data_IF_856313238728
#
_entry.id   IF_856313238728
#
_cell.length_a   1.000
_cell.length_b   1.000
_cell.length_c   1.000
_cell.angle_alpha   90.00
_cell.angle_beta   90.00
_cell.angle_gamma   90.00
#
_symmetry.space_group_name_H-M   'P 1'
#
loop_
_entity.id
_entity.type
_entity.pdbx_description
1 polymer ?
#
# COMPACT_ATOMS: atom_id res chain seq x y z
N UNK A 1 14.75 0.63 -12.86
CA UNK A 1 13.26 0.37 -12.48
C UNK A 1 13.09 0.12 -10.52
N UNK A 2 12.40 0.35 -9.86
CA UNK A 2 11.84 0.14 -8.17
C UNK A 2 10.88 -0.03 -7.90
N UNK A 3 10.23 -1.60 -7.86
CA UNK A 3 8.74 -1.62 -7.45
C UNK A 3 8.47 -1.03 -6.23
N UNK A 4 7.20 -0.36 -6.39
CA UNK A 4 6.50 0.66 -5.38
C UNK A 4 5.27 -0.30 -4.39
N UNK A 5 5.44 -0.61 -3.16
CA UNK A 5 3.47 -1.11 -2.74
C UNK A 5 3.11 0.09 -1.81
N UNK A 6 2.14 0.58 -2.18
CA UNK A 6 1.20 1.26 -1.30
C UNK A 6 0.39 0.51 -0.73
N UNK A 7 0.16 0.44 0.92
CA UNK A 7 -0.78 0.12 1.76
C UNK A 7 -1.67 0.89 2.43
N UNK A 8 -2.99 1.13 1.79
CA UNK A 8 -4.06 2.41 2.08
C UNK A 8 -5.65 1.52 3.13
N UNK A 9 -5.54 1.84 4.26
CA UNK A 9 -6.69 1.66 4.71
C UNK A 9 -8.00 2.50 4.28
N UNK A 10 -9.47 1.50 3.57
CA UNK A 10 -10.58 1.96 3.10
C UNK A 10 -11.28 3.07 3.85
N UNK A 11 -11.26 2.46 4.85
CA UNK A 11 -11.64 3.88 6.34
C UNK A 11 -10.60 4.56 6.68
N UNK A 12 -9.62 4.38 6.42
CA UNK A 12 -8.64 5.90 6.75
C UNK A 12 -9.55 7.33 6.86
N UNK A 13 -9.22 7.88 8.00
CA UNK A 13 -10.06 9.28 8.04
C UNK A 13 -8.50 10.40 8.60
N UNK A 14 -7.49 9.64 8.27
CA UNK A 14 -6.42 10.48 8.93
C UNK A 14 -5.74 10.77 7.17
N UNK A 15 -5.56 9.67 6.36
CA UNK A 15 -5.26 9.50 4.73
C UNK A 15 -6.61 9.45 4.47
N UNK A 16 -7.36 10.13 3.36
CA UNK A 16 -8.79 9.44 3.02
C UNK A 16 -7.69 8.41 1.65
N UNK A 17 -8.72 7.24 1.12
CA UNK A 17 -8.05 6.44 0.59
C UNK A 17 -7.83 7.34 -1.28
N UNK A 18 -8.18 8.30 -1.48
CA UNK A 18 -8.03 8.95 -2.64
C UNK A 18 -6.88 9.09 -2.50
N UNK A 19 -5.89 9.10 -1.49
CA UNK A 19 -4.62 9.95 -1.56
C UNK A 19 -3.53 8.19 -2.12
N UNK A 20 -3.71 6.77 -2.02
CA UNK A 20 -3.62 5.89 -2.19
C UNK A 20 -3.58 5.50 -3.78
N UNK A 21 -5.05 6.46 -4.30
CA UNK A 21 -5.37 6.10 -5.50
C UNK A 21 -4.54 6.78 -6.65
N UNK A 22 -4.42 8.20 -5.94
CA UNK A 22 -3.71 9.45 -6.94
C UNK A 22 -2.21 8.76 -7.07
N UNK A 23 -1.67 7.93 -5.50
CA UNK A 23 -0.14 7.47 -5.50
C UNK A 23 0.31 6.46 -6.88
N UNK A 24 -1.03 5.74 -6.84
CA UNK A 24 -0.58 4.34 -8.02
C UNK A 24 -0.72 5.14 -9.35
N UNK A 25 -1.38 6.53 -9.54
CA UNK A 25 -1.49 6.66 -11.20
C UNK A 25 -0.19 7.47 -11.40
N UNK A 26 0.70 8.11 -10.06
CA UNK A 26 1.76 9.25 -10.30
C UNK A 26 3.28 8.75 -10.01
N UNK A 27 3.15 7.37 -9.59
CA UNK A 27 4.55 6.22 -9.68
C UNK A 27 4.50 5.68 -9.91
N UNK A 28 5.82 4.78 -10.88
CA UNK A 28 5.69 4.47 -12.31
C UNK A 28 6.00 2.98 -11.20
N UNK A 29 5.09 1.76 -11.93
CA UNK A 29 5.38 0.62 -11.26
C UNK A 29 4.83 0.31 -9.74
N UNK A 30 3.88 1.28 -9.15
CA UNK A 30 3.54 1.30 -8.21
C UNK A 30 2.17 0.16 -7.86
N UNK A 31 2.22 -0.64 -7.07
CA UNK A 31 1.06 -1.30 -6.66
C UNK A 31 0.21 -0.85 -5.52
N UNK A 32 -1.00 -1.10 -5.43
CA UNK A 32 -1.91 -0.65 -4.33
C UNK A 32 -2.53 -1.48 -3.66
N UNK A 33 -2.35 -1.67 -2.35
CA UNK A 33 -3.07 -2.85 -1.78
C UNK A 33 -4.24 -2.21 -1.19
N UNK A 34 -5.69 -1.71 -1.78
CA UNK A 34 -6.68 -0.93 -1.02
C UNK A 34 -7.28 -2.52 0.28
N UNK A 35 -7.33 -1.80 1.72
CA UNK A 35 -7.87 -2.58 2.59
C UNK A 35 -9.43 -2.06 3.17
N UNK A 36 -10.59 -2.52 2.48
CA UNK A 36 -11.31 -1.32 2.93
C UNK A 36 -11.86 -1.37 3.85
N UNK A 37 -12.09 -2.39 4.51
CA UNK A 37 -12.24 -2.27 6.05
C UNK A 37 -11.50 -1.48 7.18
N UNK A 38 -9.96 -1.51 6.89
CA UNK A 38 -9.27 -1.35 7.98
C UNK A 38 -9.07 0.44 7.82
N UNK A 39 -9.10 1.26 9.14
CA UNK A 39 -8.71 2.44 9.42
C UNK A 39 -7.17 2.51 9.26
N UNK A 40 -6.99 3.75 9.66
CA UNK A 40 -4.82 3.92 9.39
C UNK A 40 -4.17 3.18 10.23
N UNK A 41 -4.95 3.14 11.28
CA UNK A 41 -3.79 2.33 12.00
C UNK A 41 -3.88 0.41 11.91
N UNK A 42 -5.49 0.19 11.56
CA UNK A 42 -5.53 -1.42 11.00
C UNK A 42 -4.95 -1.72 10.17
N UNK A 43 -4.61 -0.67 8.92
CA UNK A 43 -3.99 -1.44 7.89
C UNK A 43 -2.55 -1.85 8.27
N UNK A 44 -1.95 -1.30 8.80
CA UNK A 44 -0.78 -1.78 9.95
C UNK A 44 -0.66 -3.72 9.76
N UNK A 45 -2.08 -4.12 9.71
CA UNK A 45 -1.84 -5.49 9.43
C UNK A 45 -1.28 -6.03 8.10
N UNK A 46 -1.44 -5.36 7.37
CA UNK A 46 -0.37 -5.44 6.03
C UNK A 46 1.01 -5.26 6.13
N UNK A 47 1.50 -5.21 7.34
CA UNK A 47 2.85 -4.96 7.35
C UNK A 47 3.86 -6.52 7.10
N UNK A 48 2.77 -7.51 7.68
CA UNK A 48 3.27 -8.66 7.61
C UNK A 48 3.71 -9.52 6.23
N UNK A 49 2.45 -9.13 5.20
CA UNK A 49 2.75 -9.91 3.78
C UNK A 49 3.31 -8.56 3.09
N UNK A 50 3.22 -7.47 3.44
CA UNK A 50 3.90 -6.35 2.76
C UNK A 50 5.52 -6.94 2.85
N UNK A 51 5.83 -7.34 3.68
CA UNK A 51 7.53 -7.81 3.62
C UNK A 51 7.86 -8.90 2.97
N UNK A 52 6.54 -9.94 3.07
CA UNK A 52 7.02 -11.09 2.01
C UNK A 52 7.00 -10.73 0.67
N UNK A 53 6.34 -9.55 0.51
CA UNK A 53 6.18 -8.98 -0.87
C UNK A 53 7.15 -8.18 -1.25
N UNK A 54 8.18 -7.41 -0.17
CA UNK A 54 9.25 -6.62 -0.12
C UNK A 54 10.62 -7.80 -0.64
N UNK A 55 10.19 -8.88 0.00
CA UNK A 55 11.41 -10.14 0.35
C UNK A 55 11.45 -10.53 -1.59
N UNK A 56 10.14 -10.17 -2.02
CA UNK A 56 10.31 -11.26 -3.24
C UNK A 56 10.67 -10.50 -4.46
N UNK A 57 10.52 -8.85 -4.37
CA UNK A 57 10.73 -7.89 -5.26
C UNK A 57 11.80 -7.01 -4.97
N UNK A 58 12.98 -7.69 -3.86
CA UNK A 58 14.04 -7.21 -3.20
C UNK A 58 15.22 -8.51 -3.87
N UNK A 59 15.14 -9.57 -4.89
CA UNK A 59 16.03 -10.07 -5.01
C UNK A 59 16.10 -9.20 -6.71
N UNK A 60 17.15 -8.64 -6.83
CA UNK A 60 17.74 -8.70 -7.96
C UNK A 60 18.70 -9.65 -8.31
#
# INVERSE_FOLDING_TARGET
MTPVLYAQGGRDRVVPPAHGTWLLQNTPEAELWLRPRDGHIAVLDACAVAMDWLREHSRL
#
